data_IF_862082506287
#
_entry.id   IF_862082506287
#
_cell.length_a   1.000
_cell.length_b   1.000
_cell.length_c   1.000
_cell.angle_alpha   90.00
_cell.angle_beta   90.00
_cell.angle_gamma   90.00
#
_symmetry.space_group_name_H-M   'P 1'
#
loop_
_entity.id
_entity.type
_entity.pdbx_description
1 polymer ?
#
# COMPACT_ATOMS: atom_id res chain seq x y z
N UNK A 1 51.55 -56.28 68.45
CA UNK A 1 51.66 -55.54 66.95
C UNK A 1 50.65 -56.15 65.98
N UNK A 2 49.38 -55.75 65.53
CA UNK A 2 48.46 -55.48 65.23
C UNK A 2 48.37 -54.97 63.61
N UNK A 3 48.43 -55.56 62.68
CA UNK A 3 48.65 -55.04 61.30
C UNK A 3 47.21 -54.98 60.94
N UNK A 4 46.42 -53.66 60.41
CA UNK A 4 45.42 -53.44 59.72
C UNK A 4 45.28 -53.71 58.38
N UNK A 5 44.66 -54.27 58.19
CA UNK A 5 44.41 -54.33 56.55
C UNK A 5 43.61 -53.58 55.78
N UNK A 6 43.94 -52.34 54.96
CA UNK A 6 42.93 -51.67 54.29
C UNK A 6 42.34 -52.21 53.03
N UNK A 7 41.24 -52.48 52.98
CA UNK A 7 40.22 -52.89 51.65
C UNK A 7 39.99 -52.09 50.82
N UNK A 8 40.23 -51.73 49.96
CA UNK A 8 39.71 -50.73 49.10
C UNK A 8 38.43 -51.36 47.90
N UNK A 9 37.78 -50.45 48.31
CA UNK A 9 36.33 -50.64 47.68
C UNK A 9 36.19 -50.27 46.32
N UNK A 10 36.66 -50.80 45.02
CA UNK A 10 36.57 -50.07 43.70
C UNK A 10 34.53 -50.38 43.31
N UNK A 11 34.37 -48.82 43.17
CA UNK A 11 32.89 -48.46 42.79
C UNK A 11 32.92 -48.37 41.71
N UNK A 12 32.20 -48.85 40.94
CA UNK A 12 32.50 -48.55 39.03
C UNK A 12 31.75 -47.12 38.91
N UNK A 13 32.36 -46.15 37.84
CA UNK A 13 31.86 -44.84 37.50
C UNK A 13 31.31 -45.39 36.47
N UNK A 14 30.22 -45.43 36.60
CA UNK A 14 29.47 -45.60 35.61
C UNK A 14 28.82 -44.04 34.88
N UNK A 15 29.81 -43.72 33.52
CA UNK A 15 30.05 -42.52 32.75
C UNK A 15 28.69 -42.99 31.69
N UNK A 16 27.36 -42.06 32.03
CA UNK A 16 26.34 -41.78 31.07
C UNK A 16 26.75 -40.54 30.81
N UNK A 17 27.42 -40.88 29.43
CA UNK A 17 27.33 -39.87 27.95
C UNK A 17 26.01 -40.02 27.67
N UNK A 18 25.28 -38.44 27.56
CA UNK A 18 24.60 -37.86 27.34
C UNK A 18 24.94 -37.56 25.98
N UNK A 19 24.33 -38.21 24.53
CA UNK A 19 24.22 -37.80 23.34
C UNK A 19 23.70 -36.87 23.43
N UNK A 20 23.73 -35.58 23.42
CA UNK A 20 22.89 -34.12 23.22
C UNK A 20 22.88 -34.72 21.20
N UNK A 21 21.78 -35.01 20.87
CA UNK A 21 21.21 -35.08 19.69
C UNK A 21 21.15 -33.27 19.50
N UNK A 22 22.07 -32.36 18.64
CA UNK A 22 21.45 -31.20 18.52
C UNK A 22 21.23 -31.32 16.94
N UNK A 23 19.82 -31.80 16.91
CA UNK A 23 18.95 -31.71 16.15
C UNK A 23 19.67 -30.38 15.09
N UNK A 24 20.32 -29.99 14.19
CA UNK A 24 20.79 -28.28 13.64
C UNK A 24 18.74 -28.45 13.15
N UNK A 25 18.35 -27.51 13.63
CA UNK A 25 17.04 -27.48 12.73
C UNK A 25 17.48 -26.14 11.93
N UNK A 26 17.54 -26.72 10.61
CA UNK A 26 17.84 -25.95 9.53
C UNK A 26 16.42 -25.21 9.34
N UNK A 27 16.98 -23.97 9.82
CA UNK A 27 15.44 -23.32 9.70
C UNK A 27 15.00 -23.09 8.23
N UNK A 28 14.07 -23.84 7.37
CA UNK A 28 14.03 -23.90 6.37
C UNK A 28 13.55 -22.22 6.16
N UNK A 29 14.20 -21.60 4.99
CA UNK A 29 13.53 -20.20 4.71
C UNK A 29 12.95 -20.21 3.97
N UNK A 30 11.53 -19.79 4.84
CA UNK A 30 9.79 -19.49 4.54
C UNK A 30 10.44 -18.68 3.24
N UNK A 31 10.18 -18.68 1.88
CA UNK A 31 10.30 -18.15 0.69
C UNK A 31 8.91 -17.59 0.98
N UNK A 32 9.04 -16.22 1.38
CA UNK A 32 7.75 -15.40 1.46
C UNK A 32 7.36 -14.96 -0.20
N UNK A 33 6.90 -15.31 -1.04
CA UNK A 33 6.57 -15.20 -2.21
C UNK A 33 6.18 -13.96 -2.20
N UNK A 34 6.48 -13.19 -3.22
CA UNK A 34 5.99 -11.28 -3.02
C UNK A 34 4.71 -11.31 -3.49
N UNK A 35 3.90 -10.50 -2.48
CA UNK A 35 2.62 -9.85 -2.82
C UNK A 35 2.51 -9.14 -3.52
N UNK A 36 1.34 -9.46 -4.19
CA UNK A 36 0.59 -8.71 -5.33
C UNK A 36 -1.20 -8.84 -4.82
N UNK A 37 -0.74 -7.01 -4.56
CA UNK A 37 -2.20 -6.73 -3.52
C UNK A 37 -2.87 -5.63 -4.35
N UNK A 38 -3.78 -5.07 -4.59
CA UNK A 38 -4.58 -4.03 -5.08
C UNK A 38 -5.35 -3.51 -3.63
N UNK A 39 -6.14 -2.16 -3.88
CA UNK A 39 -7.09 -1.76 -3.62
C UNK A 39 -8.51 -2.01 -4.63
N UNK A 40 -9.39 -1.60 -3.93
CA UNK A 40 -11.23 -1.84 -4.74
C UNK A 40 -11.57 -0.51 -4.57
N UNK A 41 -12.33 0.46 -4.46
CA UNK A 41 -12.97 1.29 -3.98
C UNK A 41 -14.62 1.18 -3.88
N UNK A 42 -14.59 1.38 -2.81
CA UNK A 42 -16.62 0.93 -2.65
C UNK A 42 -17.59 1.65 -3.06
N UNK A 43 -17.12 3.14 -3.76
CA UNK A 43 -17.92 4.27 -4.48
C UNK A 43 -18.01 4.07 -5.93
N UNK A 44 -18.98 4.83 -6.53
CA UNK A 44 -19.16 4.38 -8.08
C UNK A 44 -17.68 4.84 -9.01
N UNK A 45 -17.60 3.29 -9.87
CA UNK A 45 -16.12 3.70 -11.02
C UNK A 45 -17.13 4.78 -11.91
N UNK A 46 -15.85 5.68 -12.55
CA UNK A 46 -15.90 6.64 -13.37
C UNK A 46 -16.69 6.38 -14.23
N UNK A 47 -18.17 7.24 -15.24
CA UNK A 47 -18.17 6.71 -16.27
C UNK A 47 -17.77 6.21 -17.67
N UNK A 48 -16.57 7.24 -17.33
CA UNK A 48 -15.44 6.65 -18.58
C UNK A 48 -14.95 5.38 -18.73
N UNK A 49 -15.01 4.85 -17.25
CA UNK A 49 -13.67 3.46 -17.38
C UNK A 49 -15.03 2.49 -17.23
N UNK A 50 -15.96 2.56 -17.11
CA UNK A 50 -17.11 0.97 -16.37
C UNK A 50 -17.59 0.59 -17.88
N UNK A 51 -17.86 -0.63 -17.84
CA UNK A 51 -18.68 -1.23 -19.08
C UNK A 51 -20.13 -1.27 -18.73
N UNK A 52 -20.77 -0.82 -19.73
CA UNK A 52 -22.56 -1.15 -19.08
C UNK A 52 -22.43 0.22 -18.27
N UNK A 53 -24.14 0.08 -17.49
CA UNK A 53 -24.79 0.97 -16.33
C UNK A 53 -24.57 0.84 -14.97
N UNK A 54 -23.88 -0.49 -14.97
CA UNK A 54 -23.53 -0.76 -13.53
C UNK A 54 -22.13 0.01 -13.31
N UNK A 55 -22.52 1.59 -12.18
CA UNK A 55 -21.20 1.93 -11.59
C UNK A 55 -20.46 1.09 -10.78
N UNK A 56 -20.55 -0.09 -10.51
CA UNK A 56 -19.65 -0.40 -9.46
C UNK A 56 -19.47 -1.87 -9.77
N UNK A 57 -18.07 -2.25 -9.15
CA UNK A 57 -17.26 -3.28 -9.44
C UNK A 57 -18.19 -4.43 -9.03
N UNK A 58 -17.90 -5.79 -9.36
CA UNK A 58 -18.57 -7.28 -9.62
C UNK A 58 -17.43 -8.10 -9.16
N UNK A 59 -17.53 -8.98 -8.53
CA UNK A 59 -16.79 -10.45 -8.42
C UNK A 59 -16.42 -11.14 -9.49
N UNK A 60 -17.49 -10.80 -10.81
CA UNK A 60 -16.89 -11.27 -12.21
C UNK A 60 -15.77 -10.15 -12.91
N UNK A 61 -15.70 -8.75 -12.57
CA UNK A 61 -14.87 -7.90 -13.04
C UNK A 61 -13.78 -8.37 -12.31
N UNK A 62 -13.43 -8.17 -11.08
CA UNK A 62 -12.12 -8.50 -10.49
C UNK A 62 -11.04 -9.82 -11.34
N UNK A 63 -10.20 -9.61 -11.60
CA UNK A 63 -9.47 -10.89 -12.08
C UNK A 63 -8.33 -11.24 -11.07
N UNK A 64 -8.88 -12.08 -10.30
CA UNK A 64 -8.49 -12.55 -8.64
C UNK A 64 -7.02 -13.36 -8.88
N UNK A 65 -7.48 -14.19 -10.01
CA UNK A 65 -6.16 -15.13 -10.18
C UNK A 65 -4.68 -14.13 -10.81
N UNK A 66 -4.88 -12.58 -10.33
CA UNK A 66 -3.35 -12.14 -10.63
C UNK A 66 -3.41 -11.32 -9.26
N UNK A 67 -4.09 -11.45 -8.31
CA UNK A 67 -4.35 -11.13 -7.27
C UNK A 67 -3.34 -11.84 -5.67
N UNK A 68 -2.72 -11.90 -5.11
CA UNK A 68 -2.69 -12.66 -3.57
C UNK A 68 -3.77 -11.82 -2.27
N UNK A 69 -3.82 -10.47 -2.61
CA UNK A 69 -4.49 -9.46 -1.55
C UNK A 69 -5.42 -8.44 -2.42
N UNK A 70 -6.24 -8.39 -1.77
CA UNK A 70 -7.71 -7.24 -2.33
C UNK A 70 -8.11 -6.68 -1.13
N UNK A 71 -7.76 -4.96 -0.66
CA UNK A 71 -8.75 -4.53 -0.26
C UNK A 71 -9.74 -3.84 -0.09
N UNK A 72 -10.50 -3.79 0.45
CA UNK A 72 -11.70 -3.03 -0.17
C UNK A 72 -11.61 -1.75 0.81
N UNK A 73 -11.74 -0.56 0.32
CA UNK A 73 -11.33 0.81 0.33
C UNK A 73 -13.05 1.24 0.34
N UNK A 74 -13.00 2.13 0.67
CA UNK A 74 -12.55 2.15 2.15
C UNK A 74 -13.57 2.59 3.46
N UNK A 75 -12.89 1.94 4.40
CA UNK A 75 -14.17 1.71 5.79
C UNK A 75 -13.84 3.50 6.46
N UNK A 76 -14.95 3.88 6.82
CA UNK A 76 -14.45 5.36 8.00
C UNK A 76 -15.07 5.25 9.46
N UNK A 77 -14.81 5.82 10.26
CA UNK A 77 -14.96 6.16 11.94
C UNK A 77 -16.27 7.26 11.79
N UNK A 78 -17.25 6.00 11.83
CA UNK A 78 -18.39 6.85 12.63
C UNK A 78 -18.36 8.12 13.28
N UNK A 79 -18.32 9.32 13.09
CA UNK A 79 -18.12 10.49 13.75
C UNK A 79 -19.19 10.58 14.96
N UNK A 80 -20.38 9.87 15.09
CA UNK A 80 -21.49 10.19 15.86
C UNK A 80 -20.48 9.40 16.91
N UNK A 81 -20.13 8.25 17.25
CA UNK A 81 -19.49 7.53 18.44
C UNK A 81 -17.75 7.78 18.56
N UNK A 82 -17.31 7.79 17.39
CA UNK A 82 -15.96 7.67 16.96
C UNK A 82 -15.07 6.40 17.03
N UNK A 83 -15.74 5.18 17.41
CA UNK A 83 -15.39 4.21 17.21
C UNK A 83 -15.97 2.81 16.43
N UNK A 84 -16.96 3.43 16.02
CA UNK A 84 -17.98 1.76 14.82
C UNK A 84 -17.32 2.90 13.93
N UNK A 85 -17.28 1.79 12.83
CA UNK A 85 -16.79 1.63 11.15
C UNK A 85 -17.75 1.39 10.29
N UNK A 86 -18.19 2.02 8.96
CA UNK A 86 -19.12 1.37 8.40
C UNK A 86 -18.75 1.71 6.59
N UNK A 87 -18.84 1.28 5.84
CA UNK A 87 -18.57 1.67 4.26
C UNK A 87 -20.08 2.70 3.80
N UNK A 88 -19.58 4.02 3.52
CA UNK A 88 -20.98 4.92 2.83
C UNK A 88 -21.94 3.49 2.44
N UNK A 89 -23.27 3.46 2.39
CA UNK A 89 -24.52 3.33 2.12
C UNK A 89 -24.35 3.64 0.12
N UNK A 90 -24.61 2.56 -0.48
CA UNK A 90 -24.33 2.80 -2.14
C UNK A 90 -26.29 1.67 -2.42
N UNK A 91 -27.49 1.96 -2.14
CA UNK A 91 -28.36 1.25 -2.59
C UNK A 91 -28.65 -0.28 -3.40
N UNK A 92 -27.52 0.43 -4.73
CA UNK A 92 -27.87 -0.56 -5.37
C UNK A 92 -26.23 -1.25 -5.26
N UNK A 93 -25.59 -1.48 -4.27
CA UNK A 93 -24.04 -2.13 -4.22
C UNK A 93 -24.00 -2.84 -2.51
N UNK A 94 -24.56 -4.02 -2.68
CA UNK A 94 -23.91 -4.88 -1.65
C UNK A 94 -22.55 -5.26 -2.22
N UNK A 95 -21.45 -4.30 -0.95
CA UNK A 95 -20.17 -4.85 -1.28
C UNK A 95 -19.46 -6.18 -0.32
N UNK A 96 -20.55 -6.86 0.69
CA UNK A 96 -20.29 -7.87 1.22
C UNK A 96 -20.56 -8.91 0.23
N UNK A 97 -21.82 -8.55 -0.42
CA UNK A 97 -22.05 -9.69 -1.22
C UNK A 97 -21.32 -10.51 -2.36
N UNK A 98 -20.70 -8.71 -3.00
CA UNK A 98 -19.62 -9.36 -4.13
C UNK A 98 -18.26 -10.19 -3.27
N UNK A 99 -17.93 -9.52 -2.02
CA UNK A 99 -16.48 -10.05 -1.23
C UNK A 99 -16.94 -11.73 -1.11
N UNK A 100 -18.30 -11.62 -0.84
CA UNK A 100 -18.52 -13.68 -0.81
C UNK A 100 -18.33 -14.30 -2.06
N UNK A 101 -18.73 -13.76 -2.79
CA UNK A 101 -18.73 -14.36 -4.51
C UNK A 101 -17.08 -14.04 -4.92
N UNK A 102 -16.66 -13.07 -4.62
CA UNK A 102 -15.20 -13.16 -4.95
C UNK A 102 -14.49 -13.98 -4.24
N UNK A 103 -14.48 -14.53 -2.84
CA UNK A 103 -13.83 -15.50 -2.04
C UNK A 103 -14.24 -16.83 -2.49
N UNK A 104 -15.45 -17.59 -3.22
CA UNK A 104 -15.83 -18.26 -3.63
C UNK A 104 -15.05 -18.64 -4.63
N UNK A 105 -15.14 -17.82 -5.92
CA UNK A 105 -14.43 -17.44 -6.73
C UNK A 105 -13.08 -18.19 -7.03
N UNK A 106 -12.14 -17.39 -5.91
CA UNK A 106 -11.36 -17.26 -5.92
C UNK A 106 -10.56 -17.41 -4.06
N UNK A 107 -10.51 -18.79 -3.89
CA UNK A 107 -10.50 -19.23 -2.58
C UNK A 107 -9.21 -18.39 -2.11
N UNK A 108 -8.25 -18.69 -3.18
CA UNK A 108 -6.70 -18.68 -2.75
C UNK A 108 -6.11 -16.91 -1.81
N UNK A 109 -7.69 -15.91 -2.87
CA UNK A 109 -6.96 -14.65 -2.66
C UNK A 109 -7.48 -14.01 -0.89
N UNK A 110 -6.57 -13.46 -0.47
CA UNK A 110 -7.07 -12.79 0.94
C UNK A 110 -8.03 -11.52 0.65
N UNK A 111 -8.46 -11.27 1.42
CA UNK A 111 -9.51 -10.16 1.58
C UNK A 111 -9.51 -9.37 2.63
N UNK A 112 -9.09 -8.51 2.45
CA UNK A 112 -9.30 -7.35 3.62
C UNK A 112 -10.04 -5.82 3.48
N UNK A 113 -10.23 -5.20 4.60
CA UNK A 113 -10.71 -3.75 4.24
C UNK A 113 -9.62 -2.65 4.73
N UNK A 114 -9.62 -1.67 4.39
CA UNK A 114 -9.02 -0.18 4.17
C UNK A 114 -9.59 0.18 5.22
N UNK A 115 -8.94 1.20 6.94
CA UNK A 115 -9.95 2.04 7.62
C UNK A 115 -9.59 3.29 7.05
N UNK A 116 -9.96 4.50 6.71
CA UNK A 116 -9.13 5.88 6.36
C UNK A 116 -9.28 6.39 4.68
N UNK A 117 -8.14 6.74 4.76
CA UNK A 117 -8.02 7.05 3.34
C UNK A 117 -7.85 8.74 2.84
N UNK A 118 -7.45 9.02 1.86
CA UNK A 118 -6.91 10.41 1.48
C UNK A 118 -8.04 11.46 1.33
N UNK A 119 -8.91 11.11 2.01
CA UNK A 119 -10.03 12.23 2.17
C UNK A 119 -10.56 12.93 3.38
N UNK A 120 -11.07 14.03 3.75
CA UNK A 120 -11.34 14.55 4.78
C UNK A 120 -12.31 13.45 5.93
N UNK A 121 -12.94 12.96 5.00
CA UNK A 121 -13.78 11.84 5.73
C UNK A 121 -12.94 10.79 6.34
N UNK A 122 -12.20 10.64 5.34
CA UNK A 122 -10.79 9.10 5.77
C UNK A 122 -10.15 9.58 6.73
N UNK A 123 -9.96 10.65 7.36
CA UNK A 123 -8.54 11.17 7.95
C UNK A 123 -9.28 11.51 9.46
N UNK A 124 -10.89 12.10 9.33
CA UNK A 124 -12.12 12.05 10.34
C UNK A 124 -11.83 10.83 11.69
N UNK A 125 -12.17 11.22 12.58
CA UNK A 125 -12.20 10.34 14.14
C UNK A 125 -10.72 9.90 14.47
N UNK A 126 -10.16 9.65 13.60
CA UNK A 126 -8.23 9.10 14.25
C UNK A 126 -7.96 9.57 15.18
N UNK A 127 -7.45 10.77 15.01
CA UNK A 127 -6.82 11.28 16.60
C UNK A 127 -7.42 11.65 17.59
N UNK A 128 -8.80 11.23 17.88
CA UNK A 128 -9.48 11.90 19.01
C UNK A 128 -9.62 10.04 19.21
N UNK A 129 -10.11 9.35 18.69
CA UNK A 129 -9.80 7.48 18.76
C UNK A 129 -8.85 7.30 19.14
N UNK A 130 -7.93 7.49 18.64
CA UNK A 130 -6.19 6.83 19.20
C UNK A 130 -5.32 7.34 20.30
N UNK A 131 -5.98 8.72 20.40
CA UNK A 131 -5.67 9.27 22.04
C UNK A 131 -6.36 8.83 22.85
N UNK A 132 -7.54 8.39 23.15
CA UNK A 132 -8.40 7.32 24.11
C UNK A 132 -8.47 5.83 24.00
N UNK A 133 -7.40 5.20 25.19
CA UNK A 133 -7.43 3.79 25.23
C UNK A 133 -8.03 3.34 25.44
N UNK A 134 -9.93 3.64 25.48
CA UNK A 134 -11.09 2.81 25.73
C UNK A 134 -11.77 2.85 24.20
N UNK A 135 -11.20 4.04 23.94
CA UNK A 135 -12.23 4.32 22.08
C UNK A 135 -11.18 3.37 21.02
N UNK A 136 -9.65 3.40 21.57
CA UNK A 136 -8.98 2.38 20.70
C UNK A 136 -9.57 0.67 20.98
N UNK A 137 -9.98 0.39 22.46
CA UNK A 137 -10.11 -1.12 22.26
C UNK A 137 -11.16 -0.98 21.71
N UNK A 138 -12.12 -0.66 22.16
CA UNK A 138 -13.60 -0.80 21.10
C UNK A 138 -13.09 -0.87 19.81
N UNK A 139 -12.55 0.40 19.46
CA UNK A 139 -12.32 0.33 17.61
C UNK A 139 -11.80 -1.11 17.26
N UNK A 140 -10.84 -1.59 18.03
CA UNK A 140 -10.18 -2.54 17.79
C UNK A 140 -11.12 -3.93 17.90
N UNK A 141 -11.99 -4.28 18.95
CA UNK A 141 -12.77 -4.65 18.85
C UNK A 141 -13.81 -4.74 17.87
N UNK A 142 -14.41 -3.75 17.44
CA UNK A 142 -15.50 -3.67 16.09
C UNK A 142 -14.56 -3.89 14.65
N UNK A 143 -13.29 -3.73 14.17
CA UNK A 143 -12.79 -4.21 13.32
C UNK A 143 -13.20 -5.79 13.57
N UNK A 144 -12.52 -6.58 14.86
CA UNK A 144 -12.34 -7.62 14.77
C UNK A 144 -13.97 -8.39 14.64
N UNK A 145 -15.11 -7.49 14.92
CA UNK A 145 -16.67 -7.63 14.47
C UNK A 145 -16.41 -8.18 13.09
N UNK A 146 -15.77 -7.15 12.38
CA UNK A 146 -15.65 -7.20 10.96
C UNK A 146 -15.23 -8.37 10.27
N UNK A 147 -14.28 -8.41 10.92
CA UNK A 147 -13.20 -9.61 10.03
C UNK A 147 -14.69 -10.99 10.20
N UNK A 148 -14.85 -11.29 11.95
CA UNK A 148 -15.92 -12.46 11.71
C UNK A 148 -17.12 -12.39 10.79
N UNK A 149 -17.87 -11.27 11.01
CA UNK A 149 -19.12 -11.56 10.09
C UNK A 149 -18.96 -10.81 8.72
N UNK A 150 -17.97 -10.86 8.02
CA UNK A 150 -17.51 -10.95 7.14
C UNK A 150 -16.48 -11.47 6.22
N UNK A 151 -16.39 -12.67 7.06
CA UNK A 151 -15.25 -13.54 6.54
C UNK A 151 -13.59 -13.02 6.09
N UNK A 152 -13.49 -11.87 6.83
CA UNK A 152 -12.15 -11.19 5.73
C UNK A 152 -11.12 -11.91 6.48
N UNK A 153 -9.52 -11.47 5.96
CA UNK A 153 -8.29 -12.25 5.87
C UNK A 153 -7.07 -10.78 6.95
N UNK A 154 -7.89 -9.44 6.87
CA UNK A 154 -7.31 -8.53 7.77
C UNK A 154 -7.67 -6.70 7.86
N UNK A 155 -6.87 -6.22 7.97
CA UNK A 155 -7.16 -4.95 8.06
C UNK A 155 -6.10 -4.44 7.59
N UNK A 156 -6.00 -2.95 6.97
CA UNK A 156 -5.70 -1.97 6.41
C UNK A 156 -5.72 -0.92 7.13
N UNK A 157 -4.53 0.11 7.65
CA UNK A 157 -4.71 1.45 8.12
C UNK A 157 -4.52 2.15 7.28
N UNK A 158 -5.47 3.29 6.76
CA UNK A 158 -4.76 4.11 5.96
C UNK A 158 -4.98 5.90 6.56
N UNK A 159 -4.70 5.93 7.74
CA UNK A 159 -4.63 6.93 7.78
C UNK A 159 -3.45 8.61 7.75
N UNK A 160 -4.29 9.04 6.78
CA UNK A 160 -3.25 10.17 5.90
C UNK A 160 -3.79 11.52 6.33
N UNK A 161 -2.47 12.04 7.75
CA UNK A 161 -1.66 11.28 8.39
C UNK A 161 -1.84 11.59 9.75
N UNK A 162 -1.17 10.72 10.65
CA UNK A 162 -1.15 11.04 12.00
C UNK A 162 -0.06 11.88 12.47
N UNK A 163 0.88 12.33 12.06
CA UNK A 163 1.57 13.46 12.20
C UNK A 163 1.83 13.85 11.14
N UNK A 164 1.17 15.00 10.13
CA UNK A 164 1.35 14.95 8.82
C UNK A 164 2.48 15.94 8.63
N UNK A 165 2.51 17.10 7.22
CA UNK A 165 3.89 17.45 6.75
C UNK A 165 3.74 19.05 7.49
N UNK A 166 4.75 19.59 7.72
CA UNK A 166 4.81 21.30 8.27
C UNK A 166 3.62 21.87 7.55
N UNK A 167 3.32 22.13 6.53
CA UNK A 167 2.26 22.53 5.62
C UNK A 167 1.16 21.64 5.81
N UNK A 168 0.64 21.03 6.28
CA UNK A 168 -0.45 20.64 6.77
C UNK A 168 -1.03 20.76 8.09
N UNK A 169 -2.44 21.32 7.69
CA UNK A 169 -3.29 22.17 8.99
C UNK A 169 -3.82 20.78 9.84
N UNK A 170 -3.43 19.60 9.68
CA UNK A 170 -4.20 18.84 10.49
C UNK A 170 -2.80 17.81 11.34
N UNK A 171 -1.96 18.89 11.84
CA UNK A 171 -0.24 18.71 12.40
C UNK A 171 -0.46 18.62 13.75
N UNK A 172 -0.71 17.35 14.14
CA UNK A 172 -1.33 16.64 16.12
C UNK A 172 0.02 16.01 16.12
N UNK A 173 1.00 16.32 16.83
CA UNK A 173 2.11 15.71 17.45
C UNK A 173 2.53 14.62 18.40
N UNK A 174 1.24 14.53 19.04
CA UNK A 174 1.21 13.70 20.15
C UNK A 174 0.25 12.00 19.25
N UNK A 175 -0.04 12.19 17.88
CA UNK A 175 -0.53 11.35 17.15
C UNK A 175 0.76 10.24 16.44
N UNK A 176 1.83 10.46 16.60
CA UNK A 176 3.30 10.08 16.62
C UNK A 176 2.88 8.94 17.42
N UNK A 177 2.95 8.81 18.61
CA UNK A 177 2.61 7.80 19.61
C UNK A 177 1.12 7.14 19.71
N UNK A 178 0.49 8.10 19.31
CA UNK A 178 -1.18 7.27 19.06
C UNK A 178 -1.51 6.42 18.34
N UNK A 179 -0.86 6.53 16.87
CA UNK A 179 -0.65 6.01 15.65
C UNK A 179 0.05 4.20 16.47
N UNK A 180 1.25 4.46 17.20
CA UNK A 180 1.69 3.13 17.15
C UNK A 180 1.04 2.63 17.99
N UNK A 181 -0.01 3.11 19.28
CA UNK A 181 -0.72 2.09 20.26
C UNK A 181 -1.44 1.78 19.58
N UNK A 182 -2.53 2.69 18.62
CA UNK A 182 -3.77 2.05 17.60
C UNK A 182 -3.16 0.49 17.15
N UNK A 183 -2.04 0.89 16.36
CA UNK A 183 -1.80 -0.06 15.74
C UNK A 183 -1.49 -1.37 16.40
N UNK A 184 -0.96 -0.72 17.89
CA UNK A 184 -0.44 -1.85 19.00
C UNK A 184 -2.10 -2.85 19.29
N UNK A 185 -3.11 -1.97 19.50
CA UNK A 185 -4.69 -2.82 19.99
C UNK A 185 -4.96 -3.55 18.86
N UNK A 186 -5.10 -2.86 17.70
CA UNK A 186 -5.72 -3.47 16.75
C UNK A 186 -4.92 -5.19 16.40
N UNK A 187 -3.36 -5.34 16.51
CA UNK A 187 -3.12 -6.06 16.29
C UNK A 187 -2.96 -7.06 17.46
N UNK A 188 -3.27 -6.88 18.86
CA UNK A 188 -3.57 -7.65 20.08
C UNK A 188 -4.68 -8.15 19.98
N UNK A 189 -5.84 -7.25 18.83
CA UNK A 189 -6.89 -7.86 19.30
C UNK A 189 -7.07 -8.64 18.27
N UNK A 190 -6.53 -8.85 16.99
CA UNK A 190 -6.79 -9.48 16.41
C UNK A 190 -6.08 -10.83 16.61
N UNK A 191 -4.96 -11.13 17.17
CA UNK A 191 -3.94 -12.11 17.93
C UNK A 191 -5.12 -12.87 18.66
N UNK A 192 -5.79 -12.11 19.11
CA UNK A 192 -7.09 -13.21 20.05
C UNK A 192 -7.80 -13.50 19.19
N UNK A 193 -8.53 -12.99 18.49
CA UNK A 193 -9.52 -13.30 17.24
C UNK A 193 -8.49 -14.65 16.89
N UNK A 194 -7.29 -14.13 16.48
CA UNK A 194 -6.49 -15.58 15.95
C UNK A 194 -6.66 -16.77 16.61
N UNK A 195 -6.19 -16.37 17.60
CA UNK A 195 -6.55 -17.80 18.63
C UNK A 195 -7.67 -18.64 19.10
N UNK A 196 -8.74 -17.70 18.76
CA UNK A 196 -10.25 -18.48 18.69
C UNK A 196 -10.77 -19.20 17.42
N UNK A 197 -10.05 -18.29 16.04
CA UNK A 197 -10.58 -18.75 14.79
C UNK A 197 -9.61 -19.73 14.04
N UNK A 198 -8.27 -20.02 14.62
CA UNK A 198 -6.90 -20.95 14.01
C UNK A 198 -6.61 -19.68 12.84
N UNK A 199 -7.04 -18.92 12.55
CA UNK A 199 -6.30 -18.21 11.39
C UNK A 199 -5.56 -16.67 12.11
N UNK A 200 -4.74 -16.91 11.04
CA UNK A 200 -3.91 -15.25 11.28
C UNK A 200 -4.26 -14.28 10.29
N UNK A 201 -4.83 -13.31 11.17
CA UNK A 201 -5.36 -11.84 10.46
C UNK A 201 -4.04 -10.72 10.08
N UNK A 202 -3.78 -10.51 8.63
CA UNK A 202 -3.20 -9.46 8.30
C UNK A 202 -3.54 -8.05 8.94
N UNK A 203 -2.36 -7.33 9.46
CA UNK A 203 -2.44 -5.84 9.76
C UNK A 203 -1.57 -5.39 8.78
N UNK A 204 -1.97 -4.55 7.82
CA UNK A 204 -0.86 -3.37 7.30
C UNK A 204 -1.66 -1.79 7.54
N UNK A 205 -0.67 -0.89 7.14
CA UNK A 205 -0.60 0.74 7.10
C UNK A 205 -0.50 0.94 5.99
N UNK A 206 -0.96 1.55 4.95
CA UNK A 206 -0.79 2.86 3.93
C UNK A 206 0.30 3.99 4.52
N UNK A 207 0.96 4.02 3.61
CA UNK A 207 2.23 5.07 4.82
C UNK A 207 3.02 5.97 3.04
N UNK A 208 3.33 7.51 3.47
CA UNK A 208 4.08 8.18 2.10
C UNK A 208 5.40 7.48 2.00
N UNK A 209 5.98 7.39 1.05
CA UNK A 209 7.01 7.68 0.46
C UNK A 209 7.74 8.54 0.24
N UNK A 210 8.08 9.55 2.11
CA UNK A 210 8.50 10.20 2.27
C UNK A 210 9.54 10.34 3.31
N UNK A 211 10.44 11.12 3.55
CA UNK A 211 11.29 11.09 4.45
C UNK A 211 10.33 12.29 5.60
N UNK A 212 9.61 12.88 5.65
CA UNK A 212 9.14 13.46 6.10
C UNK A 212 8.20 12.81 7.32
N UNK A 213 7.84 11.74 6.98
CA UNK A 213 6.88 10.92 7.39
C UNK A 213 7.56 9.82 8.51
N UNK A 214 9.02 9.66 7.88
CA UNK A 214 9.56 8.57 8.85
C UNK A 214 10.05 9.82 9.83
N UNK A 215 10.80 10.65 9.78
CA UNK A 215 10.62 11.58 10.98
C UNK A 215 9.55 12.03 12.05
N UNK A 216 8.64 12.27 11.58
CA UNK A 216 7.66 12.50 12.16
C UNK A 216 6.76 11.71 12.90
N UNK A 217 6.62 10.32 12.13
CA UNK A 217 5.87 9.22 12.48
C UNK A 217 6.87 8.28 13.18
N UNK A 218 6.39 7.27 13.95
CA UNK A 218 7.44 6.25 14.24
C UNK A 218 7.58 4.67 13.62
N UNK A 219 7.70 4.82 12.13
CA UNK A 219 8.07 4.12 11.22
C UNK A 219 8.61 2.62 11.59
N UNK A 220 9.66 2.61 11.85
CA UNK A 220 10.45 1.64 12.63
C UNK A 220 9.63 1.24 14.07
N UNK A 221 8.77 1.83 14.68
CA UNK A 221 7.66 0.66 15.77
C UNK A 221 6.45 0.59 15.02
N UNK A 222 6.19 0.77 13.94
CA UNK A 222 5.12 0.08 13.06
C UNK A 222 5.51 -0.76 12.36
N UNK A 223 6.39 -0.70 11.45
CA UNK A 223 7.12 -1.87 11.12
C UNK A 223 6.78 -3.20 11.76
N UNK A 224 7.56 -3.18 13.12
CA UNK A 224 7.30 -4.23 13.93
C UNK A 224 6.36 -4.75 14.63
N UNK A 225 4.92 -4.21 14.45
CA UNK A 225 3.41 -4.84 14.56
C UNK A 225 3.10 -4.92 13.44
N UNK A 226 2.89 -4.57 12.10
CA UNK A 226 2.14 -4.22 11.23
C UNK A 226 2.91 -5.36 10.50
N UNK A 227 2.41 -6.12 9.39
CA UNK A 227 2.77 -7.54 8.20
C UNK A 227 3.51 -6.47 7.26
N UNK A 228 2.63 -5.50 7.08
CA UNK A 228 3.37 -4.64 5.87
C UNK A 228 3.43 -3.10 6.04
N UNK A 229 4.21 -2.31 5.71
CA UNK A 229 4.00 -0.81 5.63
C UNK A 229 3.77 -0.89 3.99
N UNK A 230 2.97 -0.35 3.44
CA UNK A 230 2.62 0.12 2.19
C UNK A 230 2.58 1.55 1.52
N UNK A 231 3.79 1.41 1.01
CA UNK A 231 4.89 3.03 0.56
C UNK A 231 3.82 3.40 -0.34
N UNK A 232 3.29 4.50 -0.51
CA UNK A 232 2.47 5.02 -1.44
C UNK A 232 3.16 5.60 -2.62
N UNK A 233 4.07 5.10 -3.49
CA UNK A 233 5.09 5.54 -4.17
C UNK A 233 4.56 6.51 -5.62
N UNK A 234 3.39 7.22 -5.34
CA UNK A 234 2.73 7.91 -6.52
C UNK A 234 2.51 9.17 -5.70
N UNK A 235 1.62 10.09 -6.74
CA UNK A 235 0.92 11.17 -6.00
C UNK A 235 2.65 12.43 -5.87
N UNK A 236 3.52 12.16 -6.64
CA UNK A 236 4.56 12.90 -6.52
C UNK A 236 4.42 14.34 -6.71
N UNK A 237 3.53 14.39 -8.03
CA UNK A 237 2.91 15.90 -8.70
C UNK A 237 1.74 15.81 -9.00
N UNK A 238 0.83 16.91 -8.76
CA UNK A 238 -0.36 17.00 -8.56
C UNK A 238 -1.11 18.11 -8.27
N UNK A 239 -2.12 18.62 -8.22
CA UNK A 239 -3.03 20.20 -7.81
C UNK A 239 -2.24 21.24 -7.52
N UNK A 240 -1.58 20.43 -6.06
CA UNK A 240 -0.33 21.05 -5.10
C UNK A 240 1.09 21.42 -5.53
N UNK A 241 1.32 21.09 -7.11
CA UNK A 241 2.64 21.23 -7.65
C UNK A 241 2.48 22.52 -8.33
N UNK A 242 4.18 23.31 -8.22
CA UNK A 242 3.90 24.50 -8.80
C UNK A 242 3.89 24.41 -10.62
N UNK A 243 4.66 22.95 -10.81
CA UNK A 243 4.94 22.65 -12.43
C UNK A 243 4.51 21.54 -12.52
N UNK A 244 4.31 20.70 -13.36
CA UNK A 244 4.19 19.80 -14.47
C UNK A 244 5.15 19.17 -13.96
N UNK A 245 5.05 17.58 -14.14
CA UNK A 245 6.11 16.65 -13.46
C UNK A 245 5.58 15.21 -13.67
N UNK A 246 6.25 13.95 -13.25
CA UNK A 246 5.90 12.95 -12.74
C UNK A 246 5.18 12.33 -11.55
N UNK A 247 3.91 11.72 -11.94
CA UNK A 247 3.41 11.46 -11.32
C UNK A 247 3.82 9.83 -10.01
N UNK A 248 4.39 9.20 -10.68
CA UNK A 248 5.31 8.00 -10.12
C UNK A 248 6.64 7.68 -10.50
N UNK A 249 7.48 8.42 -10.86
CA UNK A 249 8.79 7.73 -11.22
C UNK A 249 9.34 6.88 -10.21
N UNK A 250 10.52 6.14 -11.52
CA UNK A 250 10.87 5.20 -10.04
C UNK A 250 12.45 5.66 -9.76
N UNK A 251 13.00 6.70 -10.35
CA UNK A 251 14.41 7.64 -9.90
C UNK A 251 13.93 9.18 -9.82
N UNK A 252 14.66 9.36 -9.29
CA UNK A 252 14.87 11.31 -9.03
C UNK A 252 15.60 11.35 -10.51
N UNK A 253 15.05 12.71 -11.35
CA UNK A 253 15.34 13.51 -11.94
C UNK A 253 15.92 14.54 -11.88
N UNK A 254 17.49 14.85 -12.15
CA UNK A 254 17.96 16.36 -11.64
C UNK A 254 17.40 17.72 -11.97
N UNK A 255 17.09 16.96 -13.34
CA UNK A 255 15.85 18.23 -14.09
C UNK A 255 14.49 18.59 -13.28
N UNK A 256 14.16 17.82 -12.02
CA UNK A 256 13.07 18.16 -11.43
C UNK A 256 13.52 19.13 -10.19
N UNK A 257 12.47 20.62 -10.79
CA UNK A 257 12.93 21.65 -9.61
C UNK A 257 12.28 21.25 -8.28
N UNK A 258 12.06 20.34 -8.12
CA UNK A 258 11.60 20.49 -6.39
C UNK A 258 12.32 18.74 -6.21
N UNK A 259 13.21 20.42 -5.29
CA UNK A 259 14.20 19.67 -4.12
C UNK A 259 14.93 18.38 -4.30
N UNK A 260 15.44 18.38 -5.11
CA UNK A 260 15.77 16.59 -5.64
C UNK A 260 14.88 16.10 -5.39
N UNK A 261 13.76 16.29 -6.22
CA UNK A 261 12.77 15.26 -6.56
C UNK A 261 12.07 14.28 -5.70
N UNK A 262 10.83 13.67 -6.13
CA UNK A 262 10.33 12.68 -5.73
C UNK A 262 10.28 11.48 -6.35
N UNK A 263 10.57 10.27 -6.03
CA UNK A 263 10.68 9.34 -6.37
C UNK A 263 11.02 7.60 -5.60
N UNK A 264 10.38 6.59 -5.78
CA UNK A 264 10.08 5.55 -5.60
C UNK A 264 11.35 4.86 -4.81
N UNK A 265 12.37 5.07 -5.87
CA UNK A 265 13.63 4.56 -4.66
C UNK A 265 14.20 5.63 -4.11
N UNK A 266 13.37 7.11 -3.56
CA UNK A 266 13.63 7.42 -2.61
C UNK A 266 12.87 7.50 -1.78
N UNK A 267 12.28 7.16 -2.31
CA UNK A 267 10.87 7.14 -1.07
C UNK A 267 11.39 5.51 0.53
N UNK A 268 11.97 4.17 -0.67
CA UNK A 268 12.27 3.26 -0.46
C UNK A 268 13.82 3.56 0.68
N UNK A 269 14.51 4.58 -0.17
CA UNK A 269 15.82 4.47 0.62
C UNK A 269 15.55 5.22 2.26
N UNK A 270 15.02 5.88 2.18
CA UNK A 270 14.48 6.73 3.54
C UNK A 270 14.01 5.98 4.56
N UNK A 271 13.13 4.42 4.32
CA UNK A 271 12.57 3.91 4.88
C UNK A 271 13.78 2.56 5.42
N UNK A 272 14.77 2.10 4.45
CA UNK A 272 16.19 1.58 4.88
C UNK A 272 16.96 2.12 5.49
N UNK A 273 17.17 3.48 5.71
CA UNK A 273 17.95 4.16 6.65
C UNK A 273 17.37 4.15 7.71
N UNK A 274 16.27 4.41 7.49
CA UNK A 274 15.23 4.05 9.51
C UNK A 274 15.62 2.74 9.94
N UNK A 275 16.12 1.43 9.50
CA UNK A 275 16.01 0.22 10.00
C UNK A 275 14.87 -0.77 9.82
N UNK A 276 14.04 -0.44 8.74
CA UNK A 276 12.88 -1.44 8.66
C UNK A 276 13.40 -2.20 7.59
N UNK A 277 13.11 -3.99 7.80
CA UNK A 277 12.89 -4.69 7.32
C UNK A 277 12.34 -4.57 5.73
N UNK A 278 13.28 -4.61 4.53
CA UNK A 278 12.65 -5.25 3.51
C UNK A 278 11.42 -5.54 3.10
N UNK A 279 11.48 -6.83 3.36
CA UNK A 279 10.25 -8.00 3.13
C UNK A 279 9.39 -7.49 4.43
N UNK A 280 8.96 -6.08 4.60
CA UNK A 280 8.08 -5.79 5.77
C UNK A 280 7.36 -4.42 4.08
N UNK A 281 7.99 -4.12 3.48
CA UNK A 281 7.49 -2.82 2.64
C UNK A 281 6.81 -3.75 0.98
N UNK A 282 5.59 -2.85 0.78
CA UNK A 282 5.14 -3.56 -0.02
C UNK A 282 5.38 -1.62 -0.98
N UNK A 283 6.26 -2.07 -2.35
CA UNK A 283 5.55 -0.41 -3.44
C UNK A 283 4.39 -0.19 -3.54
N UNK A 284 3.50 0.90 -3.68
CA UNK A 284 2.66 1.55 -5.23
C UNK A 284 2.97 1.39 -5.87
N UNK A 285 1.78 1.18 -7.14
CA UNK A 285 1.55 1.43 -8.16
C UNK A 285 0.38 2.17 -8.56
N UNK A 286 0.66 3.80 -9.28
CA UNK A 286 -0.82 4.11 -9.71
C UNK A 286 -0.92 3.21 -10.82
N UNK A 287 -2.45 3.17 -11.04
CA UNK A 287 -3.04 2.39 -12.23
C UNK A 287 -3.56 4.20 -12.62
N UNK A 288 -3.54 5.28 -12.33
CA UNK A 288 -4.08 6.30 -13.28
C UNK A 288 -3.14 7.47 -12.96
N UNK A 289 -3.02 8.47 -13.92
CA UNK A 289 -2.59 9.66 -14.15
C UNK A 289 -2.81 10.58 -13.49
N UNK A 290 -2.11 11.45 -13.49
CA UNK A 290 -2.16 13.54 -13.54
C UNK A 290 -1.63 14.49 -14.43
N UNK A 291 -2.96 14.88 -14.65
CA UNK A 291 -2.85 15.99 -16.00
C UNK A 291 -2.56 17.09 -15.73
N UNK A 292 -2.06 18.32 -16.51
CA UNK A 292 -2.61 19.68 -16.56
C UNK A 292 -2.60 20.00 -18.14
N UNK A 293 -2.81 21.32 -18.08
CA UNK A 293 -3.27 21.86 -19.13
C UNK A 293 -2.63 23.42 -19.22
N UNK A 294 -2.50 24.03 -20.37
CA UNK A 294 -1.75 25.02 -21.00
C UNK A 294 -0.03 24.94 -20.57
N UNK A 295 0.43 23.61 -20.33
CA UNK A 295 1.79 23.40 -20.30
C UNK A 295 2.82 23.72 -21.21
N UNK A 296 3.21 24.29 -21.48
CA UNK A 296 4.60 25.11 -22.53
C UNK A 296 5.45 23.83 -22.88
N UNK A 297 5.74 23.86 -24.19
CA UNK A 297 6.65 22.73 -24.78
C UNK A 297 7.55 22.71 -23.60
N UNK A 298 8.39 23.97 -23.60
CA UNK A 298 9.45 23.96 -22.70
C UNK A 298 10.88 23.99 -23.39
N UNK A 299 12.38 24.05 -22.89
CA UNK A 299 12.96 24.80 -24.28
C UNK A 299 13.62 22.87 -24.36
N UNK A 300 13.48 21.67 -23.74
CA UNK A 300 14.33 20.66 -24.24
C UNK A 300 13.07 19.87 -25.40
N UNK A 301 13.74 19.71 -26.60
CA UNK A 301 12.62 18.99 -27.45
C UNK A 301 12.16 17.40 -27.17
N UNK A 302 13.76 16.76 -26.63
CA UNK A 302 12.84 15.30 -25.94
C UNK A 302 11.84 15.24 -24.70
N UNK A 303 11.82 16.31 -23.80
CA UNK A 303 11.32 16.38 -22.71
C UNK A 303 10.19 17.44 -22.65
N UNK A 304 8.95 17.25 -23.59
CA UNK A 304 8.40 18.79 -24.16
C UNK A 304 7.10 18.47 -22.95
N UNK A 305 6.75 19.57 -22.17
CA UNK A 305 6.01 19.75 -21.23
C UNK A 305 6.30 19.07 -20.12
N UNK A 306 7.56 18.40 -19.65
CA UNK A 306 8.11 17.97 -18.51
C UNK A 306 8.50 19.04 -17.37
N UNK A 307 8.28 19.11 -15.84
CA UNK A 307 8.76 20.26 -14.99
C UNK A 307 8.60 21.38 -15.54
N UNK A 308 7.47 21.51 -16.67
CA UNK A 308 7.16 23.01 -16.89
C UNK A 308 5.70 23.80 -16.22
N UNK A 309 5.83 25.30 -16.04
CA UNK A 309 4.73 25.70 -15.87
C UNK A 309 3.34 25.62 -16.11
N UNK A 310 2.10 25.47 -15.95
CA UNK A 310 0.96 25.15 -16.55
C UNK A 310 -0.07 26.40 -15.47
N UNK A 311 -1.56 26.30 -16.44
CA UNK A 311 -2.28 27.13 -16.07
C UNK A 311 -3.47 26.22 -15.36
N UNK A 312 -3.73 24.93 -15.22
CA UNK A 312 -4.70 24.80 -14.34
C UNK A 312 -4.01 22.91 -14.45
N UNK A 313 -4.36 22.12 -13.62
CA UNK A 313 -4.32 21.18 -12.98
C UNK A 313 -5.44 19.68 -13.24
N UNK A 314 -6.55 20.91 -13.50
CA UNK A 314 -8.02 19.93 -14.06
C UNK A 314 -8.08 19.93 -15.23
N UNK A 315 -7.18 18.81 -15.85
CA UNK A 315 -7.10 18.87 -17.49
C UNK A 315 -8.27 17.80 -17.78
N UNK A 316 -8.30 16.69 -17.01
CA UNK A 316 -9.31 15.78 -17.28
C UNK A 316 -10.55 15.50 -16.34
N UNK A 317 -10.62 15.64 -14.98
CA UNK A 317 -11.35 16.37 -13.56
C UNK A 317 -11.03 17.29 -12.80
N UNK A 318 -11.76 17.19 -11.73
CA UNK A 318 -11.63 17.93 -11.11
C UNK A 318 -10.16 17.95 -10.15
N UNK A 319 -9.85 16.62 -9.91
CA UNK A 319 -8.72 16.42 -9.06
C UNK A 319 -7.29 16.19 -10.04
N UNK A 320 -7.29 16.48 -11.17
CA UNK A 320 -6.98 16.24 -12.15
C UNK A 320 -6.28 14.58 -12.75
N UNK A 321 -7.13 13.67 -12.10
CA UNK A 321 -7.09 12.59 -12.15
C UNK A 321 -7.42 11.99 -13.37
N UNK A 322 -6.88 10.64 -13.83
CA UNK A 322 -7.29 9.52 -14.99
C UNK A 322 -6.96 8.36 -15.05
N UNK A 323 -8.32 7.86 -15.11
CA UNK A 323 -8.09 6.10 -15.15
C UNK A 323 -7.46 5.57 -16.18
N UNK A 324 -6.45 4.34 -15.77
CA UNK A 324 -6.11 3.68 -17.10
C UNK A 324 -6.30 4.02 -18.67
N UNK A 325 -7.73 2.70 -18.01
CA UNK A 325 -8.44 2.79 -18.70
C UNK A 325 -9.12 3.56 -19.71
N UNK A 326 -9.28 5.04 -19.72
CA UNK A 326 -9.38 6.15 -19.65
C UNK A 326 -8.02 6.49 -20.58
N UNK A 327 -6.71 6.62 -20.27
CA UNK A 327 -5.45 6.99 -20.59
C UNK A 327 -5.44 5.82 -22.00
N UNK A 328 -5.46 4.73 -22.07
CA UNK A 328 -6.01 3.77 -23.06
C UNK A 328 -6.17 4.69 -24.78
N UNK A 329 -7.35 4.97 -24.41
CA UNK A 329 -7.78 6.14 -25.58
C UNK A 329 -6.86 6.90 -26.24
N UNK A 330 -6.03 7.86 -25.15
CA UNK A 330 -5.20 9.22 -25.30
C UNK A 330 -4.39 8.51 -26.02
N UNK A 331 -3.67 6.98 -25.91
CA UNK A 331 -2.82 6.49 -26.43
C UNK A 331 -3.13 5.57 -27.82
N UNK A 332 -4.00 5.76 -28.47
CA UNK A 332 -4.94 5.68 -29.90
C UNK A 332 -4.26 6.51 -30.43
N UNK A 333 -3.69 5.95 -31.95
CA UNK A 333 -3.72 6.82 -33.16
C UNK A 333 -4.36 7.61 -33.18
N UNK A 334 -4.31 8.90 -33.51
CA UNK A 334 -5.26 9.88 -33.90
C UNK A 334 -5.89 10.81 -32.58
N UNK A 335 -5.22 10.50 -31.34
CA UNK A 335 -5.75 10.85 -30.47
C UNK A 335 -5.30 12.60 -30.79
N UNK A 336 -3.84 12.96 -31.07
CA UNK A 336 -3.19 14.31 -30.18
C UNK A 336 -2.13 14.08 -29.54
N UNK A 337 -2.51 12.57 -29.09
CA UNK A 337 -0.79 12.67 -27.69
C UNK A 337 0.19 12.08 -28.47
N UNK A 338 0.98 12.29 -27.62
CA UNK A 338 2.41 11.57 -28.21
C UNK A 338 2.84 11.41 -26.62
N UNK A 339 3.42 10.00 -26.61
CA UNK A 339 4.39 9.36 -25.88
C UNK A 339 5.72 9.68 -25.63
N UNK A 340 5.67 10.10 -24.39
CA UNK A 340 7.45 10.26 -24.12
C UNK A 340 8.39 9.37 -23.46
N UNK A 341 8.93 8.97 -22.98
CA UNK A 341 9.52 8.25 -22.07
C UNK A 341 11.20 9.07 -21.13
N UNK A 342 10.60 9.73 -19.84
CA UNK A 342 12.19 10.16 -19.23
C UNK A 342 13.21 8.67 -18.72
N UNK A 343 14.10 8.68 -19.29
CA UNK A 343 15.29 7.70 -18.70
C UNK A 343 16.12 7.70 -17.98
N UNK A 344 15.82 9.36 -17.28
CA UNK A 344 16.28 9.40 -16.25
C UNK A 344 15.10 8.77 -15.20
N UNK A 345 14.58 9.39 -14.90
CA UNK A 345 13.30 9.41 -14.08
C UNK A 345 12.40 7.86 -14.13
N UNK A 346 13.51 7.34 -14.98
CA UNK A 346 11.70 6.12 -15.70
C UNK A 346 10.70 5.70 -15.34
N UNK A 347 9.79 6.74 -15.91
CA UNK A 347 8.63 7.13 -16.30
C UNK A 347 8.20 8.15 -17.82
N UNK A 348 6.71 7.53 -18.01
CA UNK A 348 6.25 7.55 -19.13
C UNK A 348 5.23 9.10 -18.81
N UNK A 349 5.24 10.20 -19.93
CA UNK A 349 4.18 11.32 -19.85
C UNK A 349 3.39 11.22 -21.05
N UNK A 350 2.15 11.72 -21.38
CA UNK A 350 1.51 12.35 -22.87
C UNK A 350 1.70 13.46 -23.05
N UNK A 351 2.15 14.20 -24.22
CA UNK A 351 1.99 15.64 -24.35
C UNK A 351 1.81 15.85 -25.80
N UNK A 352 0.53 16.79 -25.37
CA UNK A 352 -0.16 17.60 -27.23
C UNK A 352 0.36 18.49 -27.61
N UNK A 353 1.08 19.22 -27.24
CA UNK A 353 1.48 20.48 -27.26
C UNK A 353 0.68 21.65 -26.30
N UNK A 354 -0.54 20.84 -25.11
CA UNK A 354 -0.79 22.07 -24.44
C UNK A 354 -0.83 21.06 -22.74
N UNK A 355 -1.81 19.99 -23.03
CA UNK A 355 -1.98 18.95 -22.05
C UNK A 355 -0.97 17.86 -21.91
N UNK A 356 -0.07 17.70 -20.51
CA UNK A 356 0.86 16.80 -20.27
C UNK A 356 -0.31 16.53 -19.38
N UNK A 357 0.46 14.60 -19.37
CA UNK A 357 -0.43 13.68 -18.43
C UNK A 357 0.39 12.60 -18.15
N UNK A 358 1.15 12.61 -16.91
CA UNK A 358 1.95 11.31 -16.30
C UNK A 358 1.41 10.28 -15.99
N UNK A 359 1.52 9.37 -16.05
CA UNK A 359 0.99 8.02 -15.81
C UNK A 359 1.92 6.49 -15.57
N UNK A 360 1.08 5.67 -15.58
CA UNK A 360 2.23 4.32 -15.82
C UNK A 360 1.90 3.66 -16.47
N UNK A 361 3.10 2.63 -16.98
CA UNK A 361 2.53 1.88 -18.07
C UNK A 361 3.22 0.66 -17.91
N UNK A 362 3.39 -0.47 -18.96
CA UNK A 362 3.70 -1.71 -18.81
C UNK A 362 5.13 -1.70 -18.49
N UNK A 363 5.99 -0.53 -19.36
CA UNK A 363 7.10 -0.44 -19.16
C UNK A 363 8.06 -0.28 -17.76
N UNK A 364 6.86 0.65 -17.34
CA UNK A 364 7.67 1.27 -16.03
C UNK A 364 7.27 0.33 -14.83
N UNK A 365 6.16 -0.20 -14.92
CA UNK A 365 5.86 -1.60 -14.28
C UNK A 365 6.55 -2.64 -14.36
N UNK A 366 7.17 -2.99 -15.39
CA UNK A 366 8.35 -3.99 -15.05
C UNK A 366 9.52 -3.37 -14.53
N UNK A 367 10.31 -2.41 -14.80
CA UNK A 367 10.79 -1.45 -13.60
C UNK A 367 10.72 -1.22 -12.53
N UNK A 368 9.66 -1.33 -11.84
CA UNK A 368 9.38 -1.47 -10.52
C UNK A 368 9.01 -3.07 -10.08
N UNK A 369 9.06 -3.58 -10.63
CA UNK A 369 8.94 -5.08 -10.11
C UNK A 369 10.27 -5.28 -9.93
N UNK A 370 10.84 -5.58 -11.13
CA UNK A 370 12.76 -5.96 -11.21
C UNK A 370 13.12 -4.53 -10.20
N UNK A 371 12.70 -4.30 -9.90
CA UNK A 371 13.32 -3.02 -8.27
C UNK A 371 13.04 -3.83 -7.14
N UNK A 372 12.00 -4.30 -7.07
CA UNK A 372 11.18 -4.59 -5.97
C UNK A 372 11.88 -5.98 -5.72
N UNK A 373 12.38 -6.50 -6.43
CA UNK A 373 12.65 -8.22 -6.41
C UNK A 373 14.12 -8.15 -6.19
N UNK A 374 14.98 -6.53 -6.66
CA UNK A 374 16.68 -6.18 -6.58
C UNK A 374 16.52 -6.16 -5.14
N UNK A 375 15.53 -5.54 -4.51
CA UNK A 375 15.75 -4.76 -3.09
C UNK A 375 15.17 -5.50 -2.02
N UNK A 376 14.53 -6.69 -2.50
CA UNK A 376 13.69 -7.74 -1.71
C UNK A 376 12.84 -7.89 -1.44
N UNK A 377 11.69 -6.47 -1.45
CA UNK A 377 10.57 -5.91 -0.54
C UNK A 377 9.44 -6.94 -0.65
N UNK A 378 8.31 -6.80 0.27
CA UNK A 378 7.59 -7.96 0.68
C UNK A 378 6.86 -7.96 -0.90
N UNK A 379 6.43 -7.72 -1.15
CA UNK A 379 5.47 -7.11 -2.43
C UNK A 379 5.28 -6.00 -3.33
N UNK A 380 4.00 -5.54 -4.32
CA UNK A 380 3.65 -4.54 -4.44
C UNK A 380 2.23 -4.40 -4.66
N UNK A 381 1.84 -3.61 -4.68
CA UNK A 381 0.16 -2.82 -4.32
C UNK A 381 0.08 -1.48 -5.04
N UNK A 382 -1.56 -1.96 -5.42
CA UNK A 382 -2.16 -0.80 -6.66
C UNK A 382 -2.62 0.15 -5.88
N UNK A 383 -3.00 1.55 -6.76
CA UNK A 383 -4.01 1.94 -6.50
C UNK A 383 -4.56 2.20 -7.77
N UNK A 384 -5.43 1.91 -8.29
CA UNK A 384 -6.40 0.75 -7.95
C UNK A 384 -6.96 0.00 -8.99
N UNK A 385 -7.59 -1.17 -8.58
CA UNK A 385 -7.80 -2.03 -8.96
C UNK A 385 -9.03 -1.29 -10.48
N UNK A 386 -10.22 -0.80 -9.94
CA UNK A 386 -10.94 -0.05 -10.75
C UNK A 386 -10.69 1.07 -11.22
N UNK A 387 -9.61 1.09 -12.00
CA UNK A 387 -9.01 2.04 -12.82
C UNK A 387 -8.25 1.23 -13.90
N UNK A 388 -8.14 0.04 -13.81
CA UNK A 388 -7.69 -1.29 -15.07
C UNK A 388 -8.80 -2.38 -15.08
N UNK A 389 -10.32 -2.38 -15.56
CA UNK A 389 -10.68 -3.39 -15.48
C UNK A 389 -10.53 -4.52 -16.33
N UNK A 390 -9.80 -4.38 -17.20
CA UNK A 390 -9.33 -5.42 -18.25
C UNK A 390 -8.41 -5.98 -17.83
N UNK A 391 -7.25 -5.84 -16.53
CA UNK A 391 -6.39 -5.79 -16.31
C UNK A 391 -5.06 -6.11 -16.91
N UNK A 392 -5.02 -5.12 -17.86
CA UNK A 392 -3.84 -5.28 -18.87
C UNK A 392 -2.29 -4.58 -18.30
N UNK A 393 -2.31 -3.73 -17.01
CA UNK A 393 -1.40 -3.43 -16.29
C UNK A 393 -1.47 -4.88 -14.75
N UNK A 394 -2.45 -4.89 -14.59
CA UNK A 394 -2.54 -5.90 -13.32
C UNK A 394 -1.69 -6.88 -13.59
N UNK A 395 -2.11 -7.59 -14.99
CA UNK A 395 -1.59 -8.95 -15.58
C UNK A 395 0.18 -9.09 -16.10
N UNK A 396 0.21 -7.87 -16.06
CA UNK A 396 1.73 -7.59 -15.89
C UNK A 396 2.50 -7.26 -14.47
N UNK A 397 1.92 -7.21 -14.05
CA UNK A 397 2.02 -6.65 -12.57
C UNK A 397 3.11 -7.91 -12.39
N UNK A 398 1.48 -9.20 -12.11
CA UNK A 398 2.05 -10.17 -11.60
C UNK A 398 2.84 -10.87 -11.91
N UNK A 399 2.54 -11.03 -13.62
CA UNK A 399 3.46 -12.30 -14.10
C UNK A 399 4.83 -11.39 -13.91
N UNK A 400 5.22 -10.43 -13.88
CA UNK A 400 6.50 -9.57 -13.45
C UNK A 400 7.38 -9.94 -12.04
N UNK A 401 6.08 -10.19 -10.92
CA UNK A 401 6.31 -10.69 -9.73
C UNK A 401 6.81 -12.10 -9.16
N UNK A 402 6.68 -12.87 -10.38
CA UNK A 402 6.44 -14.32 -10.59
C UNK A 402 8.07 -14.56 -10.75
#
# INVERSE_FOLDING_TARGET
MVKKELFFAIFPVVLIIWLSNCATLTREKIVVEPRVSSYIRTWPIPEGVREGDNPYWTANMIKGEYLTDLMIAFALIDPKDGTSIFIPEYPEFDVWAEVAALKEKYPHLRVSFSVGGGSLEGLAGFSKMAANPAMRATFADNICAWLEDYNLDGVDVDWEYPVGAEWDDYHYPQDRKNYILLLKDIREATNRLGEKTGKRYLLSSAVPASWWFVQRNDARAAAKIVDYLKLMCYDYYGPWSKTSGHNANLYNNPADPAWGGWSTNQGLDVYFKDWIPMEKIMLGVAFYGRGWTGVEPGPNPETPGLFMPYKTSKAFNPDGALAYSEIKELLKPGSGFTRYWDDIGKAPWLYNGDIMLSYTDEQLIKLITDYAKEKKVGGVFVWEFGHDLDADLMKVLYENMQ
#
